data_IF_379944528317
#
_entry.id   IF_379944528317
#
_cell.length_a   1.000
_cell.length_b   1.000
_cell.length_c   1.000
_cell.angle_alpha   90.00
_cell.angle_beta   90.00
_cell.angle_gamma   90.00
#
_symmetry.space_group_name_H-M   'P 1'
#
loop_
_entity.id
_entity.type
_entity.pdbx_description
1 polymer ?
#
# COMPACT_ATOMS: atom_id res chain seq x y z
N UNK A 1 -0.11 14.91 10.69
CA UNK A 1 -1.59 15.11 10.39
C UNK A 1 -2.17 13.66 9.88
N UNK A 2 -3.00 12.93 10.42
CA UNK A 2 -4.00 11.69 9.65
C UNK A 2 -4.71 12.08 9.04
N UNK A 3 -4.88 12.75 7.59
CA UNK A 3 -5.80 12.42 6.60
C UNK A 3 -6.73 11.63 6.52
N UNK A 4 -7.72 11.80 7.63
CA UNK A 4 -8.72 10.41 7.73
C UNK A 4 -9.86 11.41 6.57
N UNK A 5 -10.22 10.64 6.17
CA UNK A 5 -11.59 10.33 4.49
C UNK A 5 -11.03 10.93 3.07
N UNK A 6 -9.67 11.14 3.26
CA UNK A 6 -9.03 11.14 1.94
C UNK A 6 -8.65 9.67 1.38
N UNK A 7 -8.92 9.45 -0.18
CA UNK A 7 -8.72 8.19 -0.53
C UNK A 7 -6.97 8.28 -0.59
N UNK A 8 -6.29 6.86 -0.43
CA UNK A 8 -5.03 6.50 -0.27
C UNK A 8 -4.64 6.78 -1.38
N UNK A 9 -3.29 7.59 -1.93
CA UNK A 9 -2.65 7.55 -2.76
C UNK A 9 -2.11 6.46 -3.67
N UNK A 10 -2.22 6.30 -4.77
CA UNK A 10 -2.25 5.12 -5.69
C UNK A 10 -0.97 5.23 -5.98
N UNK A 11 -0.02 4.24 -5.42
CA UNK A 11 1.24 3.62 -5.08
C UNK A 11 1.32 1.93 -5.90
N UNK A 12 2.72 1.71 -6.79
CA UNK A 12 2.81 0.69 -6.61
C UNK A 12 4.08 0.10 -6.04
N UNK A 13 4.06 -0.92 -5.61
CA UNK A 13 5.28 -1.90 -4.75
C UNK A 13 5.66 -3.39 -5.99
N UNK A 14 6.84 -3.55 -5.13
CA UNK A 14 6.84 -4.64 -5.89
C UNK A 14 7.09 -6.11 -4.74
N UNK A 15 6.26 -7.06 -4.79
CA UNK A 15 6.59 -7.99 -3.65
C UNK A 15 8.22 -8.72 -3.56
N UNK A 16 8.48 -9.73 -3.04
CA UNK A 16 9.38 -10.56 -2.67
C UNK A 16 9.43 -11.32 -4.05
N UNK A 17 8.75 -11.67 -4.64
CA UNK A 17 8.63 -12.52 -5.84
C UNK A 17 9.08 -11.42 -7.21
N UNK A 18 9.05 -10.14 -6.92
CA UNK A 18 9.19 -9.52 -7.82
C UNK A 18 8.22 -8.72 -8.61
N UNK A 19 6.51 -9.39 -8.43
CA UNK A 19 5.14 -8.61 -8.84
C UNK A 19 4.81 -7.83 -8.45
N UNK A 20 4.50 -6.33 -9.37
CA UNK A 20 4.18 -5.24 -8.89
C UNK A 20 2.84 -4.85 -8.84
N UNK A 21 2.50 -4.47 -7.45
CA UNK A 21 1.15 -4.18 -6.69
C UNK A 21 0.79 -2.96 -7.00
N UNK A 22 -0.53 -2.61 -7.68
CA UNK A 22 -0.71 -1.02 -7.73
C UNK A 22 -1.86 -1.45 -6.34
N UNK A 23 -1.94 -0.04 -6.05
CA UNK A 23 -2.92 -0.03 -4.75
C UNK A 23 -4.35 0.24 -5.45
N UNK A 24 -4.53 0.39 -6.44
CA UNK A 24 -6.06 0.86 -7.28
C UNK A 24 -6.26 -0.49 -7.72
N UNK A 25 -5.54 -1.46 -7.99
CA UNK A 25 -5.63 -3.23 -8.61
C UNK A 25 -6.64 -3.79 -7.16
N UNK A 26 -6.89 -3.16 -5.70
CA UNK A 26 -7.54 -3.82 -4.69
C UNK A 26 -8.84 -3.08 -4.25
N UNK A 27 -9.29 -1.57 -5.14
CA UNK A 27 -10.61 -0.77 -5.15
C UNK A 27 -11.62 -2.23 -4.93
N UNK A 28 -12.13 -1.97 -4.28
CA UNK A 28 -13.61 -2.37 -2.95
C UNK A 28 -13.37 -3.61 -2.53
N UNK A 29 -11.85 -3.78 -2.20
CA UNK A 29 -11.61 -4.66 -0.99
C UNK A 29 -10.57 -4.37 -0.51
N UNK A 30 -10.96 -5.21 1.10
CA UNK A 30 -9.94 -4.55 1.98
C UNK A 30 -8.57 -5.32 2.06
N UNK A 31 -7.58 -4.22 2.56
CA UNK A 31 -6.43 -4.30 2.28
C UNK A 31 -5.50 -3.90 3.46
N UNK A 32 -4.83 -5.02 4.08
CA UNK A 32 -3.77 -4.66 5.30
C UNK A 32 -2.52 -3.90 5.31
N UNK A 33 -2.13 -3.45 4.89
CA UNK A 33 -0.84 -2.52 4.40
C UNK A 33 0.00 -2.06 6.62
N UNK A 34 1.29 -3.35 6.46
CA UNK A 34 2.32 -3.00 7.37
C UNK A 34 3.15 -2.38 7.06
N UNK A 35 3.65 -1.23 7.68
CA UNK A 35 4.81 -0.65 7.60
C UNK A 35 5.84 -1.00 8.91
N UNK A 36 7.14 -1.67 8.37
CA UNK A 36 7.95 -1.58 9.49
C UNK A 36 9.19 -0.58 9.09
N UNK A 37 10.00 -0.37 10.25
CA UNK A 37 11.21 0.65 9.41
C UNK A 37 12.16 -0.44 9.71
N UNK A 38 12.75 -0.77 8.69
CA UNK A 38 14.20 -1.39 8.72
C UNK A 38 15.13 -0.50 9.62
N UNK A 39 15.39 -1.00 10.67
CA UNK A 39 16.46 -0.32 11.43
C UNK A 39 18.05 -1.13 11.34
N UNK A 40 18.53 -0.61 10.19
CA UNK A 40 20.46 -0.67 9.55
C UNK A 40 21.10 -0.66 10.95
#
# INVERSE_FOLDING_TARGET
MSRVSQKAVDFALADTAGTIHRLSDYTGRWLLLVFHRHLA
#
